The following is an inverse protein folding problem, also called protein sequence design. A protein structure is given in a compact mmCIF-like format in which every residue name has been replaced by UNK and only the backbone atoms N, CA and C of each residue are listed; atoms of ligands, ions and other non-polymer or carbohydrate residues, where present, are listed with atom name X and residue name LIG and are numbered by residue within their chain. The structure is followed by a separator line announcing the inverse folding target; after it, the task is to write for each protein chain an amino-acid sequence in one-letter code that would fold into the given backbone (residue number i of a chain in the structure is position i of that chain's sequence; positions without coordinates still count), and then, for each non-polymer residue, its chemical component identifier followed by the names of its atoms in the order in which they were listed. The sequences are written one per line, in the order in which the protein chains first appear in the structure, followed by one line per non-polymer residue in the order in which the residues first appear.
data_IF_029629067700
#
_entry.id   IF_029629067700
#
_cell.length_a   1.000
_cell.length_b   1.000
_cell.length_c   1.000
_cell.angle_alpha   90.00
_cell.angle_beta   90.00
_cell.angle_gamma   90.00
#
_symmetry.space_group_name_H-M   'P 1'
#
loop_
_entity.id
_entity.type
_entity.pdbx_description
1 polymer ?
#
# COMPACT_ATOMS: atom_id res chain seq x y z
N UNK A 1 -39.54 45.75 -12.80
CA UNK A 1 -38.96 45.90 -14.06
C UNK A 1 -38.15 44.87 -14.67
N UNK A 2 -38.56 43.79 -14.98
CA UNK A 2 -39.42 43.34 -16.42
C UNK A 2 -38.11 42.75 -16.88
N UNK A 3 -37.89 41.22 -16.65
CA UNK A 3 -38.41 40.12 -17.96
C UNK A 3 -37.60 40.46 -18.85
N UNK A 4 -37.18 38.86 -19.81
CA UNK A 4 -37.30 37.76 -20.20
C UNK A 4 -36.39 37.18 -20.98
N UNK A 5 -36.19 35.61 -20.60
CA UNK A 5 -36.81 34.65 -20.83
C UNK A 5 -36.42 34.09 -22.33
N UNK A 6 -35.48 32.55 -22.36
CA UNK A 6 -35.26 31.69 -23.91
C UNK A 6 -34.57 31.46 -23.90
N UNK A 7 -33.89 29.69 -23.64
CA UNK A 7 -34.21 28.39 -24.61
C UNK A 7 -34.09 28.73 -25.64
N UNK A 8 -32.88 27.56 -25.92
CA UNK A 8 -32.68 26.04 -26.02
C UNK A 8 -32.69 25.54 -27.65
N UNK A 9 -31.74 24.78 -28.24
CA UNK A 9 -31.87 23.75 -28.86
C UNK A 9 -30.49 23.30 -29.54
N UNK A 10 -30.49 21.93 -29.45
CA UNK A 10 -29.31 21.27 -30.23
C UNK A 10 -29.78 20.68 -31.50
N UNK A 11 -28.87 20.87 -32.51
CA UNK A 11 -28.91 19.60 -33.64
C UNK A 11 -27.31 19.27 -33.92
N UNK A 12 -27.17 17.96 -34.23
CA UNK A 12 -26.17 17.56 -35.45
C UNK A 12 -26.57 17.34 -36.68
N UNK A 13 -25.16 17.21 -37.29
CA UNK A 13 -25.56 16.79 -38.72
C UNK A 13 -24.09 16.32 -39.32
N UNK A 14 -23.57 14.92 -39.58
CA UNK A 14 -23.20 14.82 -40.13
C UNK A 14 -23.34 14.55 -42.05
N UNK A 15 -22.13 14.69 -42.68
CA UNK A 15 -22.49 14.27 -43.59
C UNK A 15 -21.13 13.24 -44.91
N UNK A 16 -21.53 12.18 -44.94
CA UNK A 16 -20.79 11.37 -46.07
C UNK A 16 -20.79 11.97 -47.90
N UNK A 17 -19.69 11.73 -48.08
CA UNK A 17 -19.96 11.87 -49.50
C UNK A 17 -19.45 10.50 -49.81
N UNK A 18 -19.30 9.46 -50.88
CA UNK A 18 -19.24 8.61 -51.15
C UNK A 18 -18.71 8.69 -52.82
N UNK A 19 -18.01 8.17 -53.35
CA UNK A 19 -17.70 6.98 -54.67
C UNK A 19 -17.81 8.28 -56.50
N UNK A 20 -16.92 8.18 -56.95
CA UNK A 20 -16.76 7.64 -58.23
C UNK A 20 -15.30 7.36 -58.80
N UNK A 21 -14.49 6.10 -59.25
CA UNK A 21 -15.14 5.33 -59.93
C UNK A 21 -14.60 5.43 -61.41
N UNK A 22 -13.09 4.43 -62.25
CA UNK A 22 -13.33 3.99 -63.33
C UNK A 22 -12.08 3.89 -64.20
N UNK A 23 -11.58 2.75 -64.57
CA UNK A 23 -10.26 2.87 -65.20
C UNK A 23 -10.32 3.11 -66.53
N UNK A 24 -9.09 2.97 -67.83
CA UNK A 24 -7.94 1.93 -67.42
C UNK A 24 -7.19 3.09 -68.61
N UNK A 25 -5.65 1.83 -69.07
CA UNK A 25 -4.84 1.85 -69.91
C UNK A 25 -4.47 2.68 -71.17
N UNK A 26 -3.05 3.31 -71.05
CA UNK A 26 -1.85 3.04 -71.98
C UNK A 26 -1.88 4.16 -73.49
N UNK A 27 -1.62 4.63 -74.02
CA UNK A 27 0.56 4.55 -74.22
C UNK A 27 0.81 5.80 -75.04
N UNK A 28 2.13 6.35 -75.00
CA UNK A 28 3.03 7.22 -75.50
C UNK A 28 4.04 8.20 -75.08
N UNK A 29 5.15 7.95 -75.33
CA UNK A 29 6.17 8.76 -75.42
C UNK A 29 6.05 10.33 -76.20
N UNK A 30 6.92 11.36 -75.68
CA UNK A 30 7.86 11.67 -75.67
C UNK A 30 7.85 12.95 -75.20
N UNK A 31 9.35 13.63 -74.09
CA UNK A 31 10.05 15.23 -74.82
C UNK A 31 9.85 15.52 -73.25
N UNK A 32 11.64 15.63 -72.86
CA UNK A 32 12.08 16.75 -71.78
C UNK A 32 11.33 17.94 -71.77
N UNK A 33 11.34 18.44 -70.73
CA UNK A 33 12.73 19.63 -69.52
C UNK A 33 12.41 19.93 -68.27
N UNK A 34 13.51 19.96 -67.82
CA UNK A 34 13.34 19.61 -65.93
C UNK A 34 12.97 21.35 -65.51
N UNK A 35 12.35 21.00 -64.02
CA UNK A 35 12.74 21.54 -63.10
C UNK A 35 12.74 20.89 -61.88
N UNK A 36 13.46 20.67 -61.24
CA UNK A 36 13.57 20.97 -59.64
C UNK A 36 13.21 20.68 -58.29
N UNK A 37 13.17 19.38 -58.01
CA UNK A 37 12.84 19.81 -56.29
C UNK A 37 13.82 18.29 -55.36
N UNK A 38 14.58 19.25 -54.41
CA UNK A 38 15.43 18.59 -53.38
C UNK A 38 13.88 17.96 -52.52
N UNK A 39 14.33 16.71 -52.72
CA UNK A 39 13.49 16.24 -51.24
C UNK A 39 13.53 14.56 -51.01
N UNK A 40 14.87 14.68 -50.98
CA UNK A 40 15.47 13.04 -51.24
C UNK A 40 15.95 12.28 -49.89
N UNK A 41 16.17 13.55 -49.25
CA UNK A 41 17.11 12.95 -47.99
C UNK A 41 16.82 13.35 -46.68
N UNK A 42 15.29 13.99 -46.47
CA UNK A 42 14.28 13.57 -44.93
C UNK A 42 13.53 12.61 -44.77
N UNK A 43 12.76 12.10 -45.81
CA UNK A 43 12.01 11.00 -45.87
C UNK A 43 13.03 9.83 -45.38
N UNK A 44 14.25 10.12 -45.76
CA UNK A 44 14.86 8.51 -45.76
C UNK A 44 15.65 8.50 -44.05
N UNK A 45 15.71 9.67 -43.36
CA UNK A 45 15.77 9.88 -42.11
C UNK A 45 14.71 9.96 -41.04
N UNK A 46 13.64 10.03 -41.45
CA UNK A 46 12.73 10.01 -40.90
C UNK A 46 11.94 8.21 -40.73
N UNK A 47 12.47 7.62 -42.13
CA UNK A 47 11.98 6.14 -42.33
C UNK A 47 12.87 5.18 -41.46
N UNK A 48 14.54 5.79 -41.29
CA UNK A 48 15.64 4.86 -40.51
C UNK A 48 14.95 5.20 -38.87
N UNK A 49 14.85 6.22 -38.82
CA UNK A 49 14.39 6.82 -37.23
C UNK A 49 12.91 6.07 -36.76
N UNK A 50 11.87 5.79 -37.65
CA UNK A 50 10.64 4.94 -37.55
C UNK A 50 11.13 3.50 -37.38
N UNK A 51 11.87 3.09 -38.14
CA UNK A 51 12.74 1.94 -38.14
C UNK A 51 13.26 1.26 -36.92
N UNK A 52 14.08 2.60 -36.53
CA UNK A 52 14.56 2.18 -35.20
C UNK A 52 13.79 2.27 -34.08
N UNK A 53 12.84 3.33 -33.76
CA UNK A 53 11.68 3.18 -33.01
C UNK A 53 10.76 1.77 -33.37
N UNK A 54 10.90 1.53 -34.15
CA UNK A 54 9.99 0.34 -34.70
C UNK A 54 10.60 -1.04 -33.90
N UNK A 55 12.28 -0.95 -34.08
CA UNK A 55 12.78 -2.35 -33.17
C UNK A 55 12.92 -1.91 -31.44
N UNK A 56 13.09 -0.83 -31.38
CA UNK A 56 12.79 -0.86 -30.21
C UNK A 56 11.00 -1.09 -30.08
N UNK A 57 10.63 -0.72 -30.57
CA UNK A 57 8.68 -1.40 -29.70
C UNK A 57 8.83 -2.54 -30.38
N UNK A 58 9.50 -3.37 -30.92
CA UNK A 58 9.36 -4.81 -31.03
C UNK A 58 10.44 -5.44 -30.44
N UNK A 59 9.80 -5.77 -29.23
CA UNK A 59 9.89 -6.77 -27.83
C UNK A 59 8.13 -7.24 -27.81
N UNK A 60 7.89 -8.87 -28.07
CA UNK A 60 6.92 -8.78 -27.14
C UNK A 60 6.37 -8.25 -26.09
N UNK A 61 5.07 -7.90 -26.14
CA UNK A 61 4.41 -7.83 -24.73
C UNK A 61 4.59 -9.18 -23.75
N UNK A 62 5.74 -9.14 -22.31
CA UNK A 62 6.30 -9.96 -21.35
C UNK A 62 5.13 -11.05 -21.41
N UNK A 63 5.13 -12.19 -21.22
CA UNK A 63 4.56 -13.47 -20.91
C UNK A 63 4.86 -12.78 -18.85
N UNK A 64 3.99 -13.02 -18.59
CA UNK A 64 4.01 -12.50 -17.23
C UNK A 64 5.01 -11.63 -16.00
N UNK A 65 5.26 -10.41 -16.68
CA UNK A 65 6.25 -9.81 -16.19
C UNK A 65 6.83 -9.91 -14.83
N UNK A 66 8.28 -10.93 -14.96
CA UNK A 66 8.42 -11.60 -13.57
C UNK A 66 9.23 -10.49 -12.74
N UNK A 67 9.10 -9.06 -12.58
CA UNK A 67 10.06 -8.12 -12.51
C UNK A 67 8.67 -8.11 -11.09
N UNK A 68 9.55 -8.19 -9.55
CA UNK A 68 8.51 -7.78 -8.45
C UNK A 68 9.20 -7.13 -7.36
N UNK A 69 10.40 -7.13 -7.52
CA UNK A 69 11.43 -5.96 -6.71
C UNK A 69 11.66 -4.96 -7.17
N UNK A 70 11.19 -3.79 -6.87
CA UNK A 70 11.35 -2.16 -7.19
C UNK A 70 12.04 -1.64 -6.43
N UNK A 71 12.91 -0.63 -6.55
CA UNK A 71 13.28 0.53 -6.24
C UNK A 71 11.88 1.69 -5.84
N UNK A 72 11.91 2.33 -4.41
CA UNK A 72 10.82 2.68 -3.86
C UNK A 72 10.72 4.40 -4.47
N UNK A 73 10.30 4.92 -4.88
CA UNK A 73 9.50 5.83 -5.67
C UNK A 73 10.19 7.02 -4.65
N UNK A 74 10.66 8.03 -5.30
CA UNK A 74 11.24 9.29 -4.48
C UNK A 74 10.15 10.11 -3.89
N UNK A 75 8.93 9.74 -4.48
CA UNK A 75 7.75 10.75 -4.00
C UNK A 75 7.55 9.80 -2.00
N UNK A 76 7.71 8.98 -2.58
CA UNK A 76 7.55 7.86 -0.95
C UNK A 76 8.65 8.20 0.36
N UNK A 77 10.01 8.28 -0.33
CA UNK A 77 11.29 8.49 0.61
C UNK A 77 11.34 10.39 0.84
N UNK A 78 10.20 10.91 0.21
CA UNK A 78 10.66 12.49 0.69
C UNK A 78 10.52 12.62 2.39
N UNK A 79 9.56 11.69 3.25
CA UNK A 79 9.08 12.26 4.40
C UNK A 79 9.94 11.26 5.35
N UNK A 80 11.04 10.11 5.19
CA UNK A 80 11.66 9.96 6.19
C UNK A 80 12.24 8.81 5.24
N UNK A 81 13.36 8.61 4.69
CA UNK A 81 14.33 7.76 3.65
C UNK A 81 14.81 6.95 4.69
N UNK A 82 15.15 6.99 5.84
CA UNK A 82 15.76 6.07 6.23
C UNK A 82 14.59 4.82 6.73
N UNK A 83 13.33 5.12 6.61
CA UNK A 83 12.46 3.07 6.70
C UNK A 83 12.74 2.70 5.87
N UNK A 84 13.25 3.20 4.50
CA UNK A 84 13.71 2.08 3.34
C UNK A 84 15.01 1.89 3.11
N UNK A 85 15.77 2.01 3.66
CA UNK A 85 17.39 2.02 3.86
C UNK A 85 18.24 0.55 4.68
N UNK A 86 18.49 -0.07 4.36
CA UNK A 86 18.97 -1.16 5.20
C UNK A 86 20.19 -0.83 6.44
N UNK A 87 20.04 -1.21 7.72
CA UNK A 87 21.40 -0.50 8.56
C UNK A 87 22.08 -1.56 8.86
N UNK A 88 21.92 -3.02 9.21
CA UNK A 88 22.76 -3.89 9.12
C UNK A 88 23.04 -5.03 8.14
N UNK A 89 22.19 -5.24 7.18
CA UNK A 89 22.32 -6.39 6.40
C UNK A 89 21.73 -5.95 4.47
N UNK A 90 23.00 -6.22 4.15
CA UNK A 90 22.66 -5.44 2.78
C UNK A 90 21.69 -7.21 2.10
N UNK A 91 20.54 -7.46 1.01
CA UNK A 91 20.54 -8.13 0.69
C UNK A 91 19.90 -8.25 -0.57
N UNK A 92 20.54 -8.68 -1.85
CA UNK A 92 20.30 -8.99 -3.03
C UNK A 92 20.58 -7.30 -3.68
N UNK A 93 20.78 -7.14 -4.79
CA UNK A 93 21.53 -6.29 -5.50
C UNK A 93 21.87 -5.07 -5.15
N UNK A 94 20.21 -4.46 -5.08
CA UNK A 94 20.23 -2.96 -4.69
C UNK A 94 21.16 -2.09 -3.74
N UNK A 95 21.56 -3.27 -2.84
CA UNK A 95 21.96 -2.78 -1.60
C UNK A 95 23.85 -3.34 -1.36
N UNK A 96 24.12 -4.04 -2.46
CA UNK A 96 25.53 -4.60 -2.51
C UNK A 96 26.35 -3.95 -2.46
N UNK A 97 27.60 -4.49 -1.65
CA UNK A 97 29.15 -3.46 -1.88
C UNK A 97 28.74 -2.32 -0.91
N UNK A 98 27.93 -1.95 -0.29
CA UNK A 98 27.74 -0.96 0.60
C UNK A 98 28.65 -1.02 1.65
N UNK A 99 29.57 0.28 1.75
CA UNK A 99 30.53 0.70 3.10
C UNK A 99 30.47 0.12 4.58
N UNK A 100 28.85 0.48 4.51
CA UNK A 100 28.19 0.82 5.60
C UNK A 100 28.10 -0.69 6.58
N UNK A 101 27.39 -1.87 5.29
CA UNK A 101 27.13 -2.80 5.42
C UNK A 101 27.89 -4.76 5.41
N UNK A 102 29.27 -3.68 5.29
CA UNK A 102 29.95 -4.71 4.86
C UNK A 102 30.46 -5.41 6.38
N UNK A 103 30.40 -4.80 7.37
CA UNK A 103 30.21 -5.65 9.21
C UNK A 103 29.75 -7.24 8.64
N UNK A 104 28.50 -7.22 8.21
CA UNK A 104 27.38 -8.18 8.05
C UNK A 104 28.45 -9.30 7.33
N UNK A 105 29.15 -9.32 5.99
CA UNK A 105 29.25 -10.25 4.88
C UNK A 105 30.16 -11.17 5.76
N UNK A 106 30.72 -11.18 6.63
CA UNK A 106 31.75 -11.71 7.52
C UNK A 106 30.68 -12.80 7.99
N UNK A 107 29.32 -12.35 8.82
CA UNK A 107 28.26 -13.28 9.39
C UNK A 107 27.69 -14.06 8.52
N UNK A 108 27.43 -13.39 7.15
CA UNK A 108 26.46 -14.63 6.01
C UNK A 108 27.44 -15.96 5.29
N UNK A 109 29.00 -15.46 5.05
CA UNK A 109 29.84 -16.52 4.91
C UNK A 109 30.10 -17.50 6.10
N UNK A 110 29.79 -17.05 7.01
CA UNK A 110 29.73 -17.90 8.60
C UNK A 110 28.47 -18.90 8.33
N UNK A 111 27.49 -18.29 8.39
CA UNK A 111 25.53 -18.79 7.92
C UNK A 111 26.31 -19.93 6.60
N UNK A 112 27.06 -19.56 5.39
CA UNK A 112 26.67 -20.04 4.61
C UNK A 112 27.22 -21.63 4.84
N UNK A 113 28.69 -21.01 5.50
CA UNK A 113 29.76 -22.23 6.31
C UNK A 113 28.86 -23.47 7.06
N UNK A 114 28.17 -22.56 7.81
CA UNK A 114 27.57 -23.64 9.15
C UNK A 114 26.21 -24.59 8.58
N UNK A 115 25.47 -23.71 7.11
CA UNK A 115 24.62 -24.28 6.09
C UNK A 115 25.10 -26.21 5.94
N UNK A 116 25.94 -25.75 5.37
CA UNK A 116 27.33 -26.91 4.49
C UNK A 116 27.82 -27.55 5.19
N UNK A 117 27.93 -27.06 6.78
CA UNK A 117 28.90 -28.09 7.87
C UNK A 117 27.93 -28.88 8.58
N UNK A 118 26.46 -29.10 8.10
CA UNK A 118 25.89 -29.94 8.75
C UNK A 118 25.54 -31.63 8.23
N UNK A 119 26.70 -31.97 7.63
CA UNK A 119 26.99 -33.06 7.37
C UNK A 119 28.50 -33.58 6.26
N UNK A 120 29.35 -33.23 6.99
CA UNK A 120 30.29 -33.67 5.73
C UNK A 120 31.75 -34.35 6.43
N UNK A 121 32.48 -34.71 5.09
CA UNK A 121 34.05 -34.75 4.95
C UNK A 121 34.11 -33.78 3.90
N UNK A 122 35.44 -33.11 4.39
CA UNK A 122 36.09 -32.07 3.56
C UNK A 122 35.30 -31.77 1.65
N UNK A 123 35.34 -32.99 1.42
CA UNK A 123 35.20 -33.29 -0.47
C UNK A 123 33.42 -32.92 0.08
N UNK A 124 33.03 -33.55 0.32
CA UNK A 124 31.20 -33.19 0.61
C UNK A 124 30.64 -31.65 0.88
N UNK A 125 30.99 -30.88 1.39
CA UNK A 125 30.83 -29.32 1.41
C UNK A 125 30.90 -28.69 0.81
N UNK A 126 32.31 -28.71 -0.46
CA UNK A 126 32.53 -28.50 -1.56
C UNK A 126 31.39 -28.61 -2.41
N UNK A 127 31.11 -29.92 -2.71
CA UNK A 127 30.39 -30.67 -3.70
C UNK A 127 28.70 -30.06 -3.61
N UNK A 128 28.18 -29.66 -2.06
CA UNK A 128 27.33 -29.27 -2.16
C UNK A 128 27.02 -27.92 -2.46
N UNK A 129 28.45 -26.96 -2.47
CA UNK A 129 28.43 -25.40 -2.66
C UNK A 129 28.27 -25.72 -4.03
N UNK A 130 28.80 -26.56 -4.78
CA UNK A 130 29.06 -26.45 -6.16
C UNK A 130 27.95 -26.64 -6.56
N UNK A 131 26.96 -27.43 -6.29
CA UNK A 131 25.79 -27.46 -6.50
C UNK A 131 24.45 -26.81 -6.33
N UNK A 132 25.04 -25.84 -5.25
CA UNK A 132 23.75 -24.16 -5.18
C UNK A 132 23.96 -23.81 -5.94
N UNK A 133 25.19 -23.33 -6.50
CA UNK A 133 25.98 -22.07 -7.19
C UNK A 133 25.53 -22.67 -8.56
N UNK A 134 25.47 -24.25 -9.21
CA UNK A 134 24.98 -24.25 -10.49
C UNK A 134 23.43 -24.26 -10.67
N UNK A 135 22.87 -24.06 -9.34
CA UNK A 135 21.47 -23.99 -9.38
C UNK A 135 21.15 -22.76 -9.44
N UNK A 136 21.48 -21.82 -8.96
CA UNK A 136 21.58 -20.33 -9.37
C UNK A 136 21.83 -19.47 -10.01
N UNK A 137 23.02 -20.51 -11.09
CA UNK A 137 23.47 -20.24 -12.53
C UNK A 137 22.78 -20.48 -13.44
N UNK A 138 21.82 -21.70 -13.06
CA UNK A 138 21.07 -22.04 -14.52
C UNK A 138 19.76 -20.96 -14.71
N UNK A 139 19.17 -19.99 -13.49
CA UNK A 139 18.42 -19.98 -13.39
C UNK A 139 18.77 -17.76 -13.16
N UNK A 140 19.90 -17.52 -13.62
CA UNK A 140 20.70 -16.14 -13.05
C UNK A 140 19.48 -15.20 -14.40
N UNK A 141 19.25 -15.73 -15.60
CA UNK A 141 18.68 -14.45 -16.54
C UNK A 141 17.30 -13.60 -15.83
N UNK A 142 16.65 -14.93 -15.28
CA UNK A 142 15.17 -15.05 -14.61
C UNK A 142 15.42 -14.13 -13.74
N UNK A 143 16.41 -14.44 -12.70
CA UNK A 143 16.72 -13.62 -11.27
C UNK A 143 16.75 -12.10 -11.56
N UNK A 144 17.46 -12.05 -13.01
CA UNK A 144 18.03 -10.73 -13.21
C UNK A 144 16.59 -9.82 -13.77
N UNK A 145 15.96 -10.35 -14.18
CA UNK A 145 14.36 -10.04 -14.84
C UNK A 145 13.37 -9.65 -13.56
N UNK A 146 13.60 -10.03 -12.25
CA UNK A 146 12.71 -10.01 -10.96
C UNK A 146 12.75 -8.12 -10.45
N UNK A 147 13.96 -7.67 -10.90
CA UNK A 147 14.18 -6.98 -11.08
C UNK A 147 14.24 -5.19 -11.71
N UNK A 148 13.32 -4.05 -11.47
CA UNK A 148 12.76 -3.05 -12.45
C UNK A 148 14.25 -2.48 -13.24
N UNK A 149 15.22 -2.77 -11.70
CA UNK A 149 16.45 -2.10 -12.51
C UNK A 149 17.39 -2.76 -12.69
N UNK A 150 17.76 -3.37 -13.84
CA UNK A 150 18.88 -4.26 -14.24
C UNK A 150 19.99 -4.58 -12.98
N UNK A 151 20.24 -5.49 -12.54
CA UNK A 151 21.46 -5.18 -11.60
C UNK A 151 22.91 -5.25 -12.74
N UNK A 152 23.52 -3.91 -12.22
CA UNK A 152 25.12 -3.97 -12.77
C UNK A 152 25.87 -4.65 -11.61
N UNK A 153 26.00 -5.52 -11.98
CA UNK A 153 27.19 -6.97 -11.56
C UNK A 153 27.41 -8.14 -12.38
N UNK A 154 28.57 -8.45 -12.02
CA UNK A 154 28.65 -9.29 -13.68
C UNK A 154 28.01 -10.89 -12.96
N UNK A 155 28.34 -11.83 -13.86
CA UNK A 155 27.33 -13.19 -13.70
C UNK A 155 28.31 -13.73 -11.97
N UNK A 156 29.57 -13.70 -12.46
CA UNK A 156 30.20 -14.45 -11.22
C UNK A 156 29.50 -13.70 -9.36
N UNK A 157 29.98 -12.00 -9.82
CA UNK A 157 29.28 -11.78 -8.41
C UNK A 157 28.21 -11.83 -8.26
N UNK A 158 27.15 -11.62 -9.06
CA UNK A 158 25.86 -11.40 -8.65
C UNK A 158 25.32 -13.07 -8.28
N UNK A 159 25.58 -14.07 -8.91
CA UNK A 159 25.13 -15.47 -8.37
C UNK A 159 25.82 -16.04 -7.18
N UNK A 160 27.19 -15.33 -6.67
CA UNK A 160 27.43 -15.32 -5.75
C UNK A 160 27.05 -14.95 -4.57
N UNK A 161 26.54 -13.50 -4.41
CA UNK A 161 25.34 -12.83 -3.38
C UNK A 161 24.24 -13.41 -3.62
N UNK A 162 23.78 -14.12 -4.17
CA UNK A 162 22.36 -14.75 -4.54
C UNK A 162 22.47 -16.24 -3.51
N UNK A 163 23.30 -17.10 -3.43
CA UNK A 163 24.01 -18.20 -2.68
C UNK A 163 24.00 -17.37 -1.59
N UNK A 164 25.10 -16.71 -1.01
CA UNK A 164 25.29 -16.15 -0.34
C UNK A 164 24.49 -15.93 1.03
N UNK A 165 23.44 -14.51 0.32
CA UNK A 165 22.56 -13.60 0.59
C UNK A 165 20.92 -14.46 1.47
N UNK A 166 20.86 -15.73 0.31
CA UNK A 166 19.57 -16.82 0.36
C UNK A 166 19.96 -17.79 1.36
N UNK A 167 21.27 -18.45 1.59
CA UNK A 167 21.47 -18.86 2.77
C UNK A 167 21.50 -18.20 3.91
N UNK A 168 22.44 -16.87 4.09
CA UNK A 168 21.81 -16.07 5.25
C UNK A 168 20.67 -16.07 5.53
N UNK A 169 19.42 -15.57 4.95
CA UNK A 169 17.66 -15.73 4.77
C UNK A 169 17.88 -16.70 5.44
N UNK A 170 18.17 -18.12 4.54
CA UNK A 170 17.01 -19.41 5.52
C UNK A 170 18.04 -19.98 6.70
N UNK A 171 19.21 -19.80 7.14
CA UNK A 171 19.85 -20.14 8.64
C UNK A 171 19.41 -19.11 9.42
N UNK A 172 18.85 -17.56 9.44
CA UNK A 172 18.21 -16.82 10.36
C UNK A 172 17.08 -17.00 10.31
N UNK A 173 16.10 -17.87 9.42
CA UNK A 173 14.59 -18.05 9.58
C UNK A 173 14.77 -19.52 10.17
N UNK A 174 15.26 -20.13 10.45
CA UNK A 174 15.56 -21.68 10.92
C UNK A 174 15.58 -21.40 12.53
N UNK A 175 16.92 -20.34 12.76
CA UNK A 175 17.10 -19.54 14.14
C UNK A 175 15.52 -18.76 14.77
N UNK A 176 15.13 -17.91 13.94
CA UNK A 176 14.14 -17.01 14.53
C UNK A 176 12.79 -17.73 15.13
N UNK A 177 12.81 -18.87 13.87
CA UNK A 177 11.99 -19.78 14.24
C UNK A 177 11.89 -20.92 15.54
N UNK A 178 13.04 -20.84 16.24
CA UNK A 178 13.82 -22.69 16.71
C UNK A 178 13.51 -23.98 16.19
N UNK A 179 13.88 -23.70 15.18
CA UNK A 179 14.45 -25.04 14.10
C UNK A 179 15.30 -25.08 14.29
N UNK A 180 16.25 -24.88 14.20
CA UNK A 180 17.88 -24.33 15.35
C UNK A 180 18.34 -23.60 16.78
N UNK A 181 18.99 -23.97 17.00
CA UNK A 181 19.27 -23.24 18.76
C UNK A 181 20.54 -21.93 17.75
N UNK A 182 20.38 -21.07 18.04
CA UNK A 182 21.21 -20.12 17.95
C UNK A 182 22.76 -20.67 18.90
N UNK A 183 23.85 -20.35 18.13
CA UNK A 183 24.77 -20.73 19.12
C UNK A 183 25.64 -19.85 19.81
N UNK A 184 26.23 -20.09 21.03
CA UNK A 184 25.89 -18.77 22.49
C UNK A 184 26.63 -17.84 22.14
N UNK A 185 27.48 -17.98 20.52
CA UNK A 185 28.64 -16.47 20.00
C UNK A 185 28.10 -16.39 18.75
N UNK A 186 26.30 -16.61 18.56
CA UNK A 186 26.08 -15.93 16.93
C UNK A 186 25.55 -14.28 17.19
N UNK A 187 26.71 -13.59 16.13
CA UNK A 187 26.56 -12.10 16.64
C UNK A 187 25.23 -11.87 15.90
N UNK A 188 23.85 -12.16 15.26
CA UNK A 188 22.45 -11.85 15.23
C UNK A 188 21.96 -11.97 16.22
N UNK A 189 22.25 -13.38 16.94
CA UNK A 189 20.69 -13.48 17.95
C UNK A 189 21.05 -13.05 19.69
N UNK A 190 22.32 -13.35 19.99
CA UNK A 190 23.30 -12.46 20.95
C UNK A 190 22.89 -11.11 21.08
N UNK A 191 22.57 -10.37 20.47
CA UNK A 191 23.03 -8.69 20.29
C UNK A 191 21.33 -8.18 19.78
N UNK A 192 20.31 -8.13 21.29
CA UNK A 192 19.02 -7.62 20.69
C UNK A 192 18.77 -6.66 19.39
N UNK A 193 19.94 -5.62 19.75
CA UNK A 193 19.53 -4.80 18.60
C UNK A 193 20.26 -5.09 17.41
N UNK A 194 21.05 -6.07 17.20
CA UNK A 194 21.68 -6.51 15.87
C UNK A 194 20.55 -7.12 15.36
N UNK A 195 19.64 -8.36 16.03
CA UNK A 195 18.56 -9.27 15.38
C UNK A 195 17.64 -8.09 15.44
N UNK A 196 16.89 -7.25 15.98
CA UNK A 196 15.98 -6.06 15.88
C UNK A 196 16.40 -5.91 14.28
N UNK A 197 17.59 -4.74 13.61
CA UNK A 197 17.91 -4.27 12.90
C UNK A 197 18.20 -5.36 11.34
N UNK A 198 18.48 -6.43 11.80
CA UNK A 198 18.68 -8.09 10.97
C UNK A 198 16.83 -7.74 10.34
N UNK A 199 15.87 -8.19 11.09
CA UNK A 199 14.62 -8.80 11.12
C UNK A 199 14.00 -7.49 9.89
N UNK A 200 14.16 -6.03 10.49
CA UNK A 200 13.70 -4.66 9.93
C UNK A 200 14.75 -4.35 8.58
N UNK A 201 16.12 -5.25 8.34
CA UNK A 201 16.63 -5.23 7.06
C UNK A 201 15.72 -5.98 5.88
N UNK A 202 15.21 -7.40 6.57
CA UNK A 202 15.29 -8.49 5.85
C UNK A 202 13.50 -8.14 5.17
N UNK A 203 13.09 -6.96 5.65
CA UNK A 203 11.09 -6.60 5.37
C UNK A 203 11.30 -5.28 4.52
N UNK A 204 12.21 -5.16 4.26
CA UNK A 204 12.82 -3.75 3.29
C UNK A 204 12.35 -4.06 1.66
N UNK A 205 11.61 -3.48 0.76
CA UNK A 205 11.55 -3.66 -0.40
C UNK A 205 12.71 -4.06 -1.14
N UNK A 206 13.72 -2.94 -1.40
CA UNK A 206 14.59 -2.89 -2.04
C UNK A 206 15.74 -4.22 -1.46
N UNK A 207 15.76 -4.53 -0.44
CA UNK A 207 16.54 -5.94 -0.02
C UNK A 207 16.00 -6.56 -0.05
N UNK A 208 15.45 -7.67 -0.87
CA UNK A 208 15.26 -8.48 -0.83
C UNK A 208 16.20 -9.39 -2.20
N UNK A 209 15.92 -11.06 -2.16
CA UNK A 209 15.97 -11.90 -2.93
C UNK A 209 14.39 -12.35 -3.96
N UNK A 210 14.40 -12.84 -4.79
CA UNK A 210 13.22 -13.39 -5.44
C UNK A 210 12.86 -14.89 -4.94
N UNK A 211 11.94 -15.14 -4.56
CA UNK A 211 11.38 -16.23 -4.08
C UNK A 211 12.11 -17.65 -4.08
N UNK A 212 11.95 -17.81 -6.02
CA UNK A 212 12.83 -18.75 -6.17
C UNK A 212 13.98 -19.23 -5.85
N UNK A 213 14.91 -18.07 -5.60
CA UNK A 213 16.10 -18.00 -4.51
C UNK A 213 15.98 -18.85 -3.20
N UNK A 214 15.34 -18.54 -2.34
CA UNK A 214 15.20 -19.03 -1.32
C UNK A 214 14.42 -20.52 -1.02
N UNK A 215 13.92 -20.58 -1.84
CA UNK A 215 13.40 -21.74 -2.07
C UNK A 215 14.19 -22.74 -2.90
N UNK A 216 14.72 -22.51 -3.66
CA UNK A 216 15.84 -23.53 -4.28
C UNK A 216 16.91 -23.92 -3.55
N UNK A 217 17.42 -22.92 -2.76
CA UNK A 217 18.38 -23.19 -1.63
C UNK A 217 18.03 -23.65 -0.67
N UNK A 218 16.66 -23.64 -0.10
CA UNK A 218 16.34 -24.11 1.33
C UNK A 218 15.94 -26.00 0.97
N UNK A 219 15.24 -26.10 -0.53
CA UNK A 219 15.27 -27.44 -0.99
C UNK A 219 16.55 -28.26 -0.78
N UNK A 220 17.58 -27.77 -1.21
CA UNK A 220 18.71 -27.93 -1.31
C UNK A 220 20.16 -28.44 0.31
N UNK A 221 19.36 -27.56 0.90
CA UNK A 221 19.71 -27.71 2.18
C UNK A 221 18.70 -27.88 3.33
N UNK A 222 17.93 -28.91 2.95
CA UNK A 222 16.73 -28.88 3.78
C UNK A 222 17.16 -29.65 5.33
N UNK A 223 16.91 -29.94 6.35
CA UNK A 223 16.96 -30.97 7.21
C UNK A 223 15.65 -31.46 7.87
N UNK A 224 15.90 -33.22 8.17
CA UNK A 224 15.02 -33.80 8.65
C UNK A 224 14.11 -33.20 9.52
N UNK A 225 12.54 -32.91 9.74
CA UNK A 225 11.73 -32.24 10.01
C UNK A 225 11.61 -30.72 10.03
N UNK A 226 12.33 -30.02 8.82
CA UNK A 226 11.96 -28.91 8.52
C UNK A 226 10.35 -29.02 8.14
N UNK A 227 9.84 -28.11 8.23
CA UNK A 227 8.12 -27.69 7.23
C UNK A 227 8.42 -27.09 6.11
N UNK A 228 7.38 -27.01 5.30
CA UNK A 228 7.52 -26.07 3.79
C UNK A 228 8.01 -24.57 3.93
N UNK A 229 9.45 -24.11 3.32
CA UNK A 229 9.61 -22.90 3.60
C UNK A 229 8.30 -22.03 4.01
N UNK A 230 7.32 -21.80 3.60
CA UNK A 230 5.90 -20.77 3.97
C UNK A 230 5.68 -20.76 5.31
N UNK A 231 6.01 -22.00 6.20
CA UNK A 231 6.16 -21.70 7.62
C UNK A 231 6.97 -21.25 8.83
N UNK A 232 8.09 -20.90 7.77
CA UNK A 232 9.33 -20.13 8.20
C UNK A 232 9.29 -18.86 8.05
N UNK A 233 8.73 -17.93 8.95
CA UNK A 233 8.38 -16.57 9.25
C UNK A 233 8.75 -15.75 9.82
N UNK A 234 9.67 -14.52 9.69
CA UNK A 234 9.76 -13.22 10.72
C UNK A 234 8.33 -13.32 11.72
N UNK A 235 8.65 -13.23 12.72
CA UNK A 235 7.48 -13.42 14.23
C UNK A 235 7.44 -11.76 13.81
N UNK A 236 6.35 -11.11 13.29
CA UNK A 236 6.23 -10.22 12.66
C UNK A 236 5.77 -9.07 14.38
N UNK A 237 6.16 -7.89 14.58
CA UNK A 237 5.67 -7.47 16.35
C UNK A 237 4.35 -7.38 16.33
N UNK A 238 3.42 -7.38 15.13
CA UNK A 238 1.99 -7.00 15.38
C UNK A 238 1.30 -7.96 14.90
N UNK A 239 1.57 -9.05 14.70
CA UNK A 239 1.10 -10.49 15.02
C UNK A 239 1.31 -11.52 15.75
N UNK A 240 0.46 -12.14 16.58
CA UNK A 240 1.24 -13.19 17.89
C UNK A 240 1.74 -14.35 16.80
N UNK A 241 2.78 -15.38 16.99
CA UNK A 241 3.54 -16.57 16.24
C UNK A 241 2.21 -17.58 15.86
N UNK A 242 0.91 -17.87 16.90
CA UNK A 242 -0.04 -18.71 16.49
C UNK A 242 -0.69 -17.97 14.97
N UNK A 243 -0.65 -16.96 14.15
CA UNK A 243 -1.63 -16.23 13.59
C UNK A 243 -1.13 -16.16 12.52
N UNK A 244 0.51 -16.28 12.51
CA UNK A 244 1.36 -16.43 11.27
C UNK A 244 0.72 -18.35 10.93
N UNK A 245 1.38 -19.18 12.24
CA UNK A 245 1.00 -20.52 11.47
C UNK A 245 0.30 -21.18 11.21
N UNK A 246 -1.08 -20.65 11.13
CA UNK A 246 -2.35 -20.72 10.87
C UNK A 246 -2.91 -20.30 9.58
N UNK A 247 -2.48 -19.40 8.82
CA UNK A 247 -3.12 -18.77 7.66
C UNK A 247 -1.69 -18.89 6.55
N UNK A 248 -1.18 -20.43 6.31
CA UNK A 248 -0.68 -20.81 5.03
C UNK A 248 -1.41 -21.13 3.71
N UNK A 249 -2.32 -20.41 3.43
CA UNK A 249 -3.56 -20.83 2.11
C UNK A 249 -2.78 -20.47 1.13
N UNK A 250 -2.61 -22.26 0.51
CA UNK A 250 -1.79 -22.05 -0.62
C UNK A 250 -2.99 -21.38 -1.68
N UNK A 251 -2.77 -21.00 -2.49
CA UNK A 251 -3.73 -20.80 -3.58
C UNK A 251 -2.55 -19.73 -4.90
N UNK A 252 -1.90 -18.82 -4.54
CA UNK A 252 -0.69 -17.74 -4.76
C UNK A 252 0.85 -17.96 -5.27
N UNK A 253 1.20 -17.80 -5.86
CA UNK A 253 2.64 -17.58 -6.12
C UNK A 253 3.72 -16.81 -5.52
N UNK A 254 4.30 -16.90 -4.34
CA UNK A 254 5.29 -15.89 -3.77
C UNK A 254 5.94 -16.02 -4.21
N UNK A 255 6.47 -14.10 -4.42
CA UNK A 255 7.16 -13.59 -5.56
C UNK A 255 8.67 -12.95 -5.00
N UNK A 256 8.66 -13.14 -3.50
CA UNK A 256 9.73 -12.90 -2.25
C UNK A 256 9.24 -12.77 -1.38
N UNK A 257 10.39 -12.29 -0.10
CA UNK A 257 9.81 -12.89 1.36
C UNK A 257 9.21 -11.58 1.65
N UNK A 258 9.51 -10.12 1.53
CA UNK A 258 8.21 -9.42 1.83
C UNK A 258 6.74 -9.62 0.92
N UNK A 259 6.60 -10.19 -0.09
CA UNK A 259 4.98 -10.52 -0.67
C UNK A 259 4.62 -11.81 0.02
N UNK A 260 5.37 -12.79 0.90
CA UNK A 260 4.83 -13.67 1.47
C UNK A 260 4.49 -12.79 3.08
N UNK A 261 5.33 -11.60 3.70
CA UNK A 261 4.42 -11.28 4.66
C UNK A 261 3.21 -10.42 4.50
N UNK A 262 3.25 -10.04 2.97
CA UNK A 262 2.23 -9.21 2.49
C UNK A 262 0.96 -10.02 2.47
N UNK A 263 1.16 -11.61 2.28
CA UNK A 263 0.15 -11.99 2.02
C UNK A 263 -0.49 -13.00 3.65
N UNK A 264 0.97 -13.20 4.03
CA UNK A 264 -0.23 -13.46 5.60
C UNK A 264 -0.90 -12.72 6.49
N UNK A 265 -0.64 -11.44 6.17
CA UNK A 265 -1.36 -9.79 6.42
C UNK A 265 -2.81 -9.92 6.03
N UNK A 266 -2.81 -9.95 4.57
CA UNK A 266 -3.86 -9.70 4.05
C UNK A 266 -4.74 -10.94 4.23
N UNK A 267 -4.31 -12.35 4.22
CA UNK A 267 -5.12 -13.53 4.69
C UNK A 267 -6.29 -13.60 4.06
N UNK A 268 -7.16 -14.00 3.94
CA UNK A 268 -8.29 -14.31 3.09
C UNK A 268 -9.26 -13.14 2.81
N UNK A 269 -8.87 -11.72 2.75
CA UNK A 269 -9.72 -10.60 2.44
C UNK A 269 -10.00 -10.45 0.79
N UNK A 270 -11.41 -10.55 0.55
CA UNK A 270 -11.83 -10.72 -0.82
C UNK A 270 -12.19 -9.20 -1.18
N UNK A 271 -11.59 -8.66 -2.55
CA UNK A 271 -12.64 -7.37 -2.67
C UNK A 271 -13.07 -7.76 -3.64
N UNK A 272 -14.61 -7.74 -3.77
CA UNK A 272 -15.27 -8.35 -4.45
C UNK A 272 -16.56 -6.64 -4.88
N UNK A 273 -15.76 -5.86 -4.36
CA UNK A 273 -16.18 -4.41 -4.57
C UNK A 273 -15.08 -3.04 -4.84
N UNK A 274 -15.16 -2.82 -6.25
CA UNK A 274 -14.92 -1.84 -6.68
C UNK A 274 -15.60 -0.37 -6.40
N UNK A 275 -15.31 0.28 -4.89
CA UNK A 275 -15.71 1.43 -4.85
C UNK A 275 -15.10 2.39 -4.65
N UNK A 276 -15.05 3.76 -4.69
CA UNK A 276 -14.76 5.01 -4.37
C UNK A 276 -14.41 4.98 -3.42
N UNK A 277 -13.54 5.47 -2.42
CA UNK A 277 -13.12 5.90 -1.29
C UNK A 277 -14.18 6.70 -0.55
N UNK A 278 -14.59 6.17 0.65
CA UNK A 278 -15.36 7.34 1.51
C UNK A 278 -14.91 7.65 3.06
N UNK A 279 -14.60 8.81 3.02
CA UNK A 279 -13.82 8.97 4.61
C UNK A 279 -14.89 8.43 5.61
N UNK A 280 -14.63 7.90 6.53
CA UNK A 280 -15.08 7.68 8.03
C UNK A 280 -14.65 9.13 9.36
N UNK A 281 -15.59 9.07 9.69
CA UNK A 281 -15.55 9.89 11.49
C UNK A 281 -14.39 9.29 12.11
N UNK A 282 -13.69 10.64 12.67
CA UNK A 282 -12.47 9.71 13.58
C UNK A 282 -13.58 9.50 14.96
N UNK A 283 -12.20 8.50 15.79
CA UNK A 283 -13.24 7.22 17.19
C UNK A 283 -13.90 7.93 17.80
N UNK A 284 -13.77 9.46 18.15
CA UNK A 284 -14.25 10.37 19.08
C UNK A 284 -15.82 10.85 18.77
N UNK A 285 -15.64 11.20 17.49
CA UNK A 285 -17.08 11.33 17.17
C UNK A 285 -17.68 9.83 16.58
N UNK A 286 -17.44 8.90 16.63
CA UNK A 286 -18.28 7.65 16.43
C UNK A 286 -18.88 7.17 17.87
N UNK A 287 -18.00 7.43 18.53
CA UNK A 287 -17.95 7.11 19.85
C UNK A 287 -19.28 7.58 20.29
N UNK A 288 -19.24 9.06 19.82
CA UNK A 288 -20.40 9.97 20.49
C UNK A 288 -21.01 9.32 20.12
N UNK A 289 -21.67 9.49 18.88
CA UNK A 289 -22.84 8.86 18.24
C UNK A 289 -23.45 7.83 18.41
N UNK A 290 -22.26 6.71 19.08
CA UNK A 290 -23.06 5.49 19.99
C UNK A 290 -21.89 3.93 19.54
N UNK A 291 -20.96 4.41 18.73
CA UNK A 291 -20.41 3.35 18.08
C UNK A 291 -19.65 2.88 19.02
N UNK A 292 -19.51 1.27 19.24
CA UNK A 292 -18.53 0.80 20.40
C UNK A 292 -17.67 -0.04 19.35
N UNK A 293 -16.07 0.54 19.93
CA UNK A 293 -15.35 -0.15 19.59
C UNK A 293 -14.61 -1.28 20.82
N UNK A 294 -14.73 -2.52 19.77
CA UNK A 294 -14.29 -3.88 20.48
C UNK A 294 -13.02 -4.48 19.84
N UNK A 295 -12.12 -5.24 20.28
CA UNK A 295 -10.65 -6.21 20.23
C UNK A 295 -11.81 -7.25 19.28
N UNK A 296 -10.93 -7.29 18.29
CA UNK A 296 -11.31 -8.72 17.15
C UNK A 296 -11.22 -9.53 18.50
N UNK A 297 -11.82 -11.24 17.82
CA UNK A 297 -10.73 -12.67 18.53
C UNK A 297 -9.62 -12.67 17.63
N UNK A 298 -8.30 -13.32 18.12
CA UNK A 298 -7.50 -13.65 17.66
C UNK A 298 -7.03 -14.00 16.68
N UNK A 299 -8.40 -15.53 16.34
CA UNK A 299 -7.89 -16.36 15.31
C UNK A 299 -8.34 -15.12 13.93
N UNK A 300 -8.98 -13.72 13.98
CA UNK A 300 -9.31 -12.83 12.71
C UNK A 300 -8.26 -12.24 11.77
N UNK A 301 -7.84 -12.36 10.90
CA UNK A 301 -7.27 -11.77 9.72
C UNK A 301 -6.82 -10.33 10.40
N UNK A 302 -5.66 -9.91 10.20
CA UNK A 302 -4.93 -8.50 10.84
C UNK A 302 -5.56 -7.70 10.12
N UNK A 303 -5.94 -7.52 9.07
CA UNK A 303 -6.41 -6.66 8.46
C UNK A 303 -8.27 -6.60 8.46
N UNK A 304 -8.82 -7.81 8.38
CA UNK A 304 -9.92 -7.89 8.99
C UNK A 304 -10.81 -7.40 9.54
N UNK A 305 -11.55 -5.63 9.65
CA UNK A 305 -12.33 -5.36 10.23
C UNK A 305 -13.53 -5.01 9.99
N UNK A 306 -14.18 -5.63 10.69
CA UNK A 306 -15.88 -5.39 11.02
C UNK A 306 -16.64 -4.61 11.49
N UNK A 307 -18.05 -4.31 10.68
CA UNK A 307 -18.89 -3.18 11.49
C UNK A 307 -20.04 -3.49 11.84
N UNK A 308 -20.89 -4.08 12.92
CA UNK A 308 -22.43 -4.16 13.04
C UNK A 308 -23.14 -3.04 13.33
N UNK A 309 -24.05 -3.03 12.10
CA UNK A 309 -24.61 -1.98 11.40
C UNK A 309 -25.79 -2.19 12.81
N UNK A 310 -26.49 -2.86 13.40
CA UNK A 310 -27.38 -3.36 13.83
C UNK A 310 -26.77 -2.76 15.31
N UNK A 311 -25.98 -3.45 15.61
CA UNK A 311 -25.23 -3.05 17.32
C UNK A 311 -24.90 -2.00 17.35
N UNK A 312 -23.91 -1.45 16.22
CA UNK A 312 -23.32 -0.27 16.68
C UNK A 312 -22.00 -0.64 16.51
N UNK A 313 -21.13 -1.76 15.99
CA UNK A 313 -20.11 -2.49 17.23
C UNK A 313 -19.15 -2.46 15.84
N UNK A 314 -17.86 -1.82 16.30
CA UNK A 314 -16.63 -1.95 15.16
C UNK A 314 -15.73 -2.89 15.95
N UNK A 315 -15.39 -3.77 16.13
CA UNK A 315 -14.53 -4.77 15.95
C UNK A 315 -13.30 -4.71 15.03
N UNK A 316 -11.83 -4.69 15.55
CA UNK A 316 -10.98 -4.16 15.53
C UNK A 316 -9.50 -5.11 16.01
N UNK A 317 -9.14 -6.07 14.37
CA UNK A 317 -7.98 -6.86 15.67
C UNK A 317 -6.88 -6.10 16.14
N UNK A 318 -6.05 -6.51 16.81
CA UNK A 318 -5.14 -5.80 17.66
C UNK A 318 -3.87 -5.57 16.92
N UNK A 319 -3.37 -4.58 17.19
CA UNK A 319 -2.33 -3.73 16.79
C UNK A 319 -1.27 -3.36 17.81
N UNK A 320 -0.07 -3.75 17.49
CA UNK A 320 1.49 -3.84 18.40
C UNK A 320 2.16 -2.64 17.14
N UNK A 321 2.01 -1.54 17.96
CA UNK A 321 2.94 -0.06 17.38
C UNK A 321 4.32 -0.43 17.84
N UNK A 322 5.59 -0.68 17.59
CA UNK A 322 6.60 -0.53 17.76
C UNK A 322 7.44 0.06 17.03
N UNK A 323 8.85 0.61 17.20
CA UNK A 323 10.10 1.23 16.73
C UNK A 323 10.02 0.54 14.87
N UNK A 324 9.31 -0.22 14.63
CA UNK A 324 9.64 -1.14 13.24
C UNK A 324 8.18 -1.09 12.43
N UNK A 325 7.80 -0.28 13.49
CA UNK A 325 6.20 -0.32 12.67
C UNK A 325 5.92 0.52 11.27
N UNK A 326 6.80 1.82 11.33
CA UNK A 326 6.41 2.41 10.63
C UNK A 326 7.34 1.57 9.32
N UNK A 327 8.71 1.20 9.21
CA UNK A 327 9.27 1.03 8.18
C UNK A 327 8.81 -0.30 7.73
N UNK A 328 8.26 -1.18 7.96
CA UNK A 328 7.52 -2.46 7.53
C UNK A 328 6.54 -2.28 6.52
N UNK A 329 5.47 -1.17 7.54
CA UNK A 329 4.20 -0.47 6.76
C UNK A 329 4.39 0.21 5.32
N UNK A 330 4.76 1.22 5.64
CA UNK A 330 6.03 1.95 4.29
C UNK A 330 6.42 0.89 3.16
N UNK A 331 7.40 0.10 3.79
CA UNK A 331 7.92 -0.89 2.42
C UNK A 331 6.61 -2.09 1.55
N UNK A 332 5.79 -2.17 2.80
CA UNK A 332 4.35 -2.77 1.79
C UNK A 332 3.70 -2.34 1.22
N UNK A 333 3.30 -1.13 1.50
CA UNK A 333 2.88 -0.24 0.53
C UNK A 333 3.47 0.20 -0.10
N UNK A 334 4.52 0.89 -0.27
CA UNK A 334 5.54 1.26 -1.73
C UNK A 334 5.44 -0.35 -2.42
N UNK A 335 5.34 -1.61 -1.66
CA UNK A 335 5.43 -2.95 -3.02
C UNK A 335 4.05 -3.46 -3.25
N UNK A 336 2.70 -2.80 -2.28
CA UNK A 336 1.45 -2.74 -3.45
C UNK A 336 1.40 -1.00 -4.86
N UNK A 337 2.38 -0.13 -4.01
CA UNK A 337 2.22 0.83 -5.49
C UNK A 337 2.63 0.72 -6.54
N UNK A 338 4.00 -0.18 -6.58
CA UNK A 338 4.95 -0.30 -7.57
C UNK A 338 4.34 -2.12 -8.07
N UNK A 339 3.71 -2.74 -7.31
CA UNK A 339 3.22 -4.01 -8.10
C UNK A 339 2.55 -3.52 -9.29
N UNK A 340 2.43 -4.52 -10.01
CA UNK A 340 1.42 -3.85 -11.35
C UNK A 340 -0.18 -4.47 -11.17
N UNK A 341 0.00 -5.06 -9.62
CA UNK A 341 -1.22 -5.59 -9.55
C UNK A 341 -2.43 -4.40 -9.13
N UNK A 342 -2.78 -3.58 -9.97
CA UNK A 342 -3.68 -2.69 -9.62
C UNK A 342 -5.03 -2.64 -8.88
N UNK A 343 -5.10 -3.75 -8.12
CA UNK A 343 -6.43 -4.24 -7.50
C UNK A 343 -6.09 -4.64 -5.87
N UNK A 344 -5.17 -4.37 -5.07
CA UNK A 344 -4.90 -5.19 -3.51
C UNK A 344 -4.30 -4.24 -3.12
N UNK A 345 -4.52 -2.63 -2.92
CA UNK A 345 -4.07 -1.80 -2.35
C UNK A 345 -4.39 -1.83 -0.45
N UNK A 346 -4.57 -3.58 0.18
CA UNK A 346 -5.13 -3.31 1.29
C UNK A 346 -4.51 -2.52 2.17
N UNK A 347 -3.02 -2.71 2.50
CA UNK A 347 -2.62 -2.19 3.46
C UNK A 347 -2.04 -0.84 3.13
N UNK A 348 -1.86 -0.19 2.20
CA UNK A 348 -2.90 1.39 2.08
C UNK A 348 -3.96 1.37 2.46
N UNK A 349 -5.05 0.85 2.25
CA UNK A 349 -6.49 1.10 2.75
C UNK A 349 -6.37 0.83 4.50
N UNK A 350 -6.08 0.10 4.97
CA UNK A 350 -5.59 -0.28 6.15
C UNK A 350 -5.08 0.59 6.51
N UNK A 351 -3.90 1.48 6.77
CA UNK A 351 -3.37 2.80 6.68
C UNK A 351 -4.06 4.13 6.31
N UNK A 352 -5.02 4.29 5.23
CA UNK A 352 -5.97 4.90 5.40
C UNK A 352 -7.00 5.09 6.22
N UNK A 353 -8.03 3.98 7.07
CA UNK A 353 -8.77 3.66 7.71
C UNK A 353 -8.40 3.98 8.69
N UNK A 354 -7.40 4.15 9.44
CA UNK A 354 -6.24 4.06 10.50
C UNK A 354 -6.22 5.69 10.67
N UNK A 355 -5.62 6.55 9.37
CA UNK A 355 -5.30 7.86 9.86
C UNK A 355 -7.11 8.66 9.48
N UNK A 356 -8.03 8.30 9.42
CA UNK A 356 -9.53 8.50 9.49
C UNK A 356 -9.90 8.64 11.23
N UNK A 357 -9.44 6.86 11.82
CA UNK A 357 -10.20 6.70 12.55
C UNK A 357 -9.16 7.49 13.92
N UNK A 358 -8.20 7.91 13.53
CA UNK A 358 -7.06 8.54 14.61
C UNK A 358 -6.72 9.68 14.04
N UNK A 359 -7.31 10.85 14.60
CA UNK A 359 -6.80 12.09 14.03
C UNK A 359 -5.98 13.08 14.94
N UNK A 360 -6.42 12.75 16.60
CA UNK A 360 -5.35 13.08 17.66
C UNK A 360 -4.93 11.98 18.72
N UNK A 361 -4.39 12.28 19.50
CA UNK A 361 -4.05 11.52 20.78
C UNK A 361 -5.27 11.31 21.35
N UNK A 362 -6.27 11.57 21.75
CA UNK A 362 -7.67 11.85 22.22
C UNK A 362 -8.05 10.27 21.27
N UNK A 363 -7.92 10.50 20.56
CA UNK A 363 -8.65 9.15 19.37
C UNK A 363 -8.17 8.00 19.60
N UNK A 364 -6.32 8.24 19.48
CA UNK A 364 -5.61 6.46 19.74
C UNK A 364 -5.90 6.05 21.34
N UNK A 365 -6.07 7.49 22.25
CA UNK A 365 -5.82 6.76 23.60
C UNK A 365 -7.51 6.12 24.10
N UNK A 366 -8.48 6.26 22.92
CA UNK A 366 -9.68 4.85 23.19
C UNK A 366 -9.19 4.08 22.72
N UNK A 367 -8.32 3.79 21.36
CA UNK A 367 -8.36 2.36 21.48
C UNK A 367 -7.62 2.12 22.52
N UNK A 368 -6.62 2.56 22.66
CA UNK A 368 -5.66 1.93 23.35
C UNK A 368 -6.42 1.33 24.95
N UNK A 369 -7.64 2.10 25.55
CA UNK A 369 -8.07 1.82 26.72
C UNK A 369 -8.84 0.70 26.19
N UNK A 370 -9.20 0.18 25.23
CA UNK A 370 -10.02 -0.85 24.83
C UNK A 370 -9.09 -2.11 24.29
N UNK A 371 -7.68 -2.18 24.21
CA UNK A 371 -6.57 -3.08 24.23
C UNK A 371 -6.50 -3.37 22.46
N UNK A 372 -7.24 -2.38 21.45
CA UNK A 372 -7.29 -2.44 20.29
C UNK A 372 -5.92 -2.11 19.51
N UNK A 373 -5.03 -0.62 20.04
CA UNK A 373 -4.08 -0.80 20.08
C UNK A 373 -3.37 -0.89 21.17
N UNK A 374 -2.00 -1.54 20.94
CA UNK A 374 -0.64 -1.23 21.85
C UNK A 374 0.45 -0.56 21.32
N UNK A 375 1.14 0.96 22.05
CA UNK A 375 2.14 1.53 21.18
C UNK A 375 3.41 1.10 22.33
N UNK A 376 4.65 1.30 22.12
CA UNK A 376 5.96 1.44 22.30
C UNK A 376 6.21 2.94 22.41
N UNK A 377 5.80 3.11 21.61
CA UNK A 377 6.32 4.85 20.93
C UNK A 377 5.38 5.49 21.81
N UNK A 378 5.58 7.40 21.85
CA UNK A 378 4.57 8.01 22.45
C UNK A 378 3.52 8.18 21.75
N UNK A 379 2.52 8.97 22.16
CA UNK A 379 1.14 8.84 21.25
C UNK A 379 1.32 9.94 20.00
N UNK A 380 2.03 10.44 20.61
CA UNK A 380 2.15 11.43 19.40
C UNK A 380 3.25 11.26 18.18
N UNK A 381 4.17 10.95 18.32
CA UNK A 381 4.42 9.38 17.32
C UNK A 381 3.57 8.53 16.56
N UNK A 382 2.95 8.33 17.38
CA UNK A 382 2.05 7.20 16.72
C UNK A 382 0.86 7.82 16.37
N UNK A 383 0.17 9.18 16.58
CA UNK A 383 -0.53 9.66 15.86
C UNK A 383 0.05 10.20 14.03
N UNK A 384 1.35 10.53 14.58
CA UNK A 384 2.39 10.89 13.52
C UNK A 384 2.52 9.81 12.34
N UNK A 385 2.73 8.73 13.10
CA UNK A 385 3.32 7.57 12.13
C UNK A 385 1.84 7.12 11.19
N UNK A 386 0.73 7.27 11.71
CA UNK A 386 -0.46 6.94 10.83
C UNK A 386 -0.57 8.12 9.62
N UNK A 387 -0.53 9.04 10.07
CA UNK A 387 -0.49 10.24 9.08
C UNK A 387 0.52 10.01 7.91
N UNK A 388 1.91 9.66 7.95
CA UNK A 388 3.20 9.38 7.63
C UNK A 388 2.66 8.16 6.25
N UNK A 389 1.83 7.73 6.72
CA UNK A 389 2.07 6.22 6.09
C UNK A 389 0.75 6.44 5.03
N UNK A 390 0.24 7.65 4.85
CA UNK A 390 -0.76 8.02 3.68
C UNK A 390 0.04 9.01 2.53
N UNK A 391 1.30 9.59 3.16
CA UNK A 391 1.72 10.57 2.69
C UNK A 391 2.09 10.18 0.83
N UNK A 392 2.36 11.42 0.20
CA UNK A 392 2.75 10.94 -1.38
C UNK A 392 2.11 9.83 -2.10
N UNK A 393 1.14 8.84 -1.49
CA UNK A 393 0.67 7.76 -1.88
C UNK A 393 0.03 7.66 -2.93
N UNK A 394 -0.35 7.03 -4.07
CA UNK A 394 -1.15 6.99 -5.10
C UNK A 394 -2.04 5.94 -4.84
N UNK A 395 -3.40 6.46 -5.30
CA UNK A 395 -4.71 6.08 -4.56
C UNK A 395 -5.42 5.43 -5.76
N UNK A 396 -5.40 3.39 -5.79
CA UNK A 396 -5.66 2.42 -6.48
C UNK A 396 -6.71 1.93 -6.45
N UNK A 397 -7.00 0.96 -4.53
CA UNK A 397 -8.30 0.89 -4.78
C UNK A 397 -8.29 0.53 -3.37
N UNK A 398 -9.54 0.77 -2.79
CA UNK A 398 -9.78 0.86 -1.50
C UNK A 398 -10.45 -0.20 -0.91
N UNK A 399 -10.07 -0.99 0.11
CA UNK A 399 -10.48 -1.85 0.42
C UNK A 399 -11.46 -2.61 1.64
N UNK A 400 -12.03 -1.56 1.64
CA UNK A 400 -12.90 -1.48 3.17
C UNK A 400 -14.55 -0.51 2.62
N UNK A 401 -15.04 -0.71 1.54
CA UNK A 401 -16.01 -0.11 1.13
C UNK A 401 -17.41 0.05 1.44
N UNK A 402 -17.54 -1.38 2.09
CA UNK A 402 -19.02 -1.70 2.29
C UNK A 402 -18.79 -1.19 4.10
N UNK A 403 -17.46 -1.38 5.06
CA UNK A 403 -17.49 -0.84 5.84
C UNK A 403 -17.84 0.47 6.52
N UNK A 404 -17.16 1.07 5.21
CA UNK A 404 -17.07 3.06 4.96
C UNK A 404 -18.19 3.07 5.23
N UNK A 405 -19.54 2.64 4.09
CA UNK A 405 -20.79 2.85 3.95
C UNK A 405 -21.47 2.36 4.95
N UNK A 406 -21.41 1.58 5.55
CA UNK A 406 -21.94 0.77 6.64
C UNK A 406 -21.71 1.70 7.66
N UNK A 407 -20.95 2.28 8.41
CA UNK A 407 -20.48 3.15 9.65
C UNK A 407 -20.56 4.34 8.94
N UNK A 408 -21.03 4.81 7.41
CA UNK A 408 -21.12 6.62 7.34
C UNK A 408 -22.73 6.59 7.25
N UNK A 409 -23.41 5.18 6.65
CA UNK A 409 -25.20 5.19 6.79
C UNK A 409 -26.07 5.21 8.23
N UNK A 410 -24.93 4.37 9.11
CA UNK A 410 -25.47 4.50 10.73
C UNK A 410 -25.03 6.37 11.47
N UNK A 411 -24.05 6.56 11.08
CA UNK A 411 -23.34 7.60 10.90
C UNK A 411 -24.60 8.87 10.92
N UNK A 412 -24.61 8.82 9.34
CA UNK A 412 -26.39 9.84 9.23
C UNK A 412 -27.21 9.45 10.33
N UNK A 413 -27.96 8.28 10.17
CA UNK A 413 -29.24 8.07 10.94
C UNK A 413 -28.99 8.51 12.08
N UNK A 414 -28.14 8.35 12.84
CA UNK A 414 -27.70 8.52 14.49
C UNK A 414 -27.48 9.84 14.97
N UNK A 415 -26.80 10.35 14.00
CA UNK A 415 -26.69 11.94 13.85
C UNK A 415 -27.90 13.27 13.61
N UNK A 416 -28.56 12.53 12.73
CA UNK A 416 -29.98 13.12 12.41
C UNK A 416 -30.85 12.86 13.78
N UNK A 417 -31.28 11.54 13.97
CA UNK A 417 -31.94 11.55 15.36
C UNK A 417 -31.56 12.24 16.78
N UNK A 418 -29.96 12.52 16.60
CA UNK A 418 -29.94 13.08 17.73
C UNK A 418 -29.59 14.81 17.76
N UNK A 419 -29.74 14.97 16.30
CA UNK A 419 -29.55 16.70 16.17
C UNK A 419 -31.52 16.90 16.06
N UNK A 420 -32.08 16.21 15.88
CA UNK A 420 -33.42 16.58 15.59
C UNK A 420 -33.48 16.21 17.31
N UNK A 421 -33.67 15.38 18.20
CA UNK A 421 -33.58 15.11 19.76
C UNK A 421 -33.19 16.59 20.31
N UNK A 422 -31.90 17.08 20.41
CA UNK A 422 -31.65 18.33 20.59
C UNK A 422 -32.32 19.48 20.09
N UNK A 423 -32.67 19.66 19.05
CA UNK A 423 -34.04 20.74 18.28
C UNK A 423 -35.05 20.78 19.61
N UNK A 424 -35.76 19.24 19.52
CA UNK A 424 -36.82 18.95 20.31
C UNK A 424 -36.77 19.44 21.49
N UNK A 425 -35.44 19.33 22.38
CA UNK A 425 -35.65 19.54 23.79
C UNK A 425 -34.80 21.08 23.69
N UNK A 426 -34.29 21.91 23.11
CA UNK A 426 -33.64 23.02 23.14
C UNK A 426 -34.91 23.98 22.52
N UNK A 427 -35.79 23.68 21.67
CA UNK A 427 -36.43 24.58 21.24
C UNK A 427 -38.18 24.37 21.46
N UNK A 428 -38.04 22.77 21.62
CA UNK A 428 -39.88 22.43 22.17
C UNK A 428 -40.27 22.53 23.13
N UNK A 429 -39.38 21.79 23.93
CA UNK A 429 -39.58 21.86 25.17
C UNK A 429 -38.69 22.22 26.78
N UNK A 430 -38.28 23.82 25.98
CA UNK A 430 -37.28 24.61 27.17
C UNK A 430 -38.10 26.10 26.85
N UNK A 431 -39.45 26.04 27.87
CA UNK A 431 -39.95 27.28 27.86
C UNK A 431 -39.68 28.61 27.63
N UNK A 432 -38.75 28.52 28.79
CA UNK A 432 -38.31 30.14 29.96
C UNK A 432 -37.27 30.83 28.97
N UNK A 433 -36.34 30.41 27.63
CA UNK A 433 -35.67 31.30 27.15
C UNK A 433 -35.88 31.54 25.77
N UNK A 434 -36.71 31.04 25.21
CA UNK A 434 -37.72 31.37 23.81
C UNK A 434 -38.84 31.71 23.95
N UNK A 435 -39.68 31.28 25.25
CA UNK A 435 -40.95 32.62 25.32
C UNK A 435 -40.81 34.01 25.36
N UNK A 436 -39.36 34.28 26.19
CA UNK A 436 -39.09 35.57 26.28
C UNK A 436 -39.35 36.48 24.71
N UNK A 437 -38.22 35.48 24.24
CA UNK A 437 -37.43 36.55 22.64
C UNK A 437 -39.22 36.37 21.43
N UNK A 438 -39.50 35.75 21.89
CA UNK A 438 -40.99 35.41 20.95
C UNK A 438 -42.12 36.77 21.38
N UNK A 439 -41.67 36.52 22.53
CA UNK A 439 -43.10 37.62 22.69
C UNK A 439 -42.55 38.96 22.86
N UNK A 440 -41.04 39.19 23.12
CA UNK A 440 -40.59 40.48 22.82
C UNK A 440 -40.45 41.32 21.41
N UNK A 441 -40.70 40.20 20.65
CA UNK A 441 -40.30 40.88 19.00
C UNK A 441 -41.96 40.79 18.43
N UNK A 442 -42.96 39.95 18.93
CA UNK A 442 -44.13 40.31 18.92
C UNK A 442 -44.91 41.51 19.48
N UNK A 443 -44.55 42.02 20.55
CA UNK A 443 -45.06 43.49 21.17
C UNK A 443 -43.95 44.37 20.76
N UNK A 444 -42.96 44.64 20.23
CA UNK A 444 -42.08 45.65 19.29
C UNK A 444 -42.76 45.29 18.08
N UNK A 445 -43.23 44.72 17.27
CA UNK A 445 -44.46 44.74 16.11
C UNK A 445 -45.69 45.32 16.32
N UNK A 446 -46.20 44.74 17.02
CA UNK A 446 -47.25 45.45 17.45
C UNK A 446 -47.24 46.82 17.98
N UNK A 447 -46.34 47.35 18.52
CA UNK A 447 -45.58 49.02 19.10
C UNK A 447 -45.39 49.36 17.52
N UNK A 448 -44.68 49.04 16.59
CA UNK A 448 -44.44 50.11 16.10
C UNK A 448 -45.35 50.06 14.80
N UNK A 449 -46.26 48.95 14.59
CA UNK A 449 -47.83 48.69 13.69
C UNK A 449 -48.19 50.38 14.21
N UNK A 450 -48.67 49.89 15.78
CA UNK A 450 -49.57 50.88 16.71
C UNK A 450 -48.69 52.58 16.42
N UNK A 451 -47.70 52.76 16.58
CA UNK A 451 -46.71 54.02 16.14
C UNK A 451 -47.18 54.50 14.47
N UNK A 452 -47.05 53.50 13.85
CA UNK A 452 -47.23 53.59 12.97
C UNK A 452 -48.40 54.12 11.74
N UNK A 453 -49.24 53.73 12.53
CA UNK A 453 -50.59 54.24 12.42
C UNK A 453 -50.80 55.31 13.18
N UNK A 454 -50.74 55.77 14.20
CA UNK A 454 -50.42 57.40 14.84
C UNK A 454 -50.10 57.99 13.91
N UNK A 455 -49.12 57.68 13.49
CA UNK A 455 -47.47 58.88 12.44
C UNK A 455 -48.51 59.08 11.24
N UNK A 456 -49.48 58.50 10.86
CA UNK A 456 -49.70 58.33 9.19
C UNK A 456 -51.59 59.02 9.61
N UNK A 457 -52.18 58.83 11.21
CA UNK A 457 -53.44 59.41 11.50
C UNK A 457 -52.81 61.08 11.89
N UNK A 458 -51.48 61.53 12.55
CA UNK A 458 -51.19 62.94 12.53
C UNK A 458 -50.83 63.25 11.35
N UNK A 459 -49.98 62.72 10.27
CA UNK A 459 -49.96 63.29 9.20
C UNK A 459 -51.04 63.55 7.86
N UNK A 460 -52.05 63.07 8.30
CA UNK A 460 -53.38 63.35 7.69
C UNK A 460 -54.57 64.45 8.23
N UNK A 461 -54.19 64.33 9.78
CA UNK A 461 -54.54 65.44 11.15
C UNK A 461 -54.01 66.51 11.27
N UNK A 462 -53.67 67.50 9.65
CA UNK A 462 -52.84 68.76 10.27
C UNK A 462 -54.33 69.66 9.89
N UNK A 463 -54.53 70.61 10.79
CA UNK A 463 -55.46 71.88 10.62
C UNK A 463 -55.89 72.42 9.52
#
# INVERSE_FOLDING_TARGET
MTNSAGESHANSVGSKIQVRGGGERSEGETCHAGNQTLGGNEENEDERFASQIKRELSEKLPELNPTCIFRVPQKLVRDNENVFVPQMVSIGPYHHGGKKLQGMEQVKHWYLQGLLDCKPTPDTSLVSLVELVKAIRSMEEFLRSCYNEKPDLKSYDFVKMMVVDGCFIIRFLRMDNRFEEPGIDDPVFRVPRVYSAVKKDLLLLENQLPWKVVLCLFNRTAKPGDPSLQKFNINLFWAPASFITSRTTATREIRHYLDQVRDLLVGSLTTDTYQYWTPIPPVTHLEEIGVRFQLAPPERARLDITFDAIDGVMQIPQMIIEVNTESVLRNLIAYEQGAVRHHESHLLSYAMLFNHLIKSTKDLERLVQKNIIYTELSKEDTVRLFNRLCNDTERISFSYPVLAGQVNGYYEERWLRRWLARIKNNYLYNPSSVWSVSNAVIIVLILTATQTVYSVLAYYKQP
#
